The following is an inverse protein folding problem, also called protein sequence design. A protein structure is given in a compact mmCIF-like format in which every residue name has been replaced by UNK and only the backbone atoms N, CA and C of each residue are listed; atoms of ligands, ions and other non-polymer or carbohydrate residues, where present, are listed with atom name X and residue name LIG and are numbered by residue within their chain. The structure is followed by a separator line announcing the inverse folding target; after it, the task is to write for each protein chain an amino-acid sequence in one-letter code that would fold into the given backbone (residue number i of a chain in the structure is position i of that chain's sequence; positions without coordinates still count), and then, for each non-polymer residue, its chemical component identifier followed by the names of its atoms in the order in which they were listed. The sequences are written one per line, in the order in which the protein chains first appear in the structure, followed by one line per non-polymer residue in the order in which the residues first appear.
data_IF_742154196107
#
_entry.id   IF_742154196107
#
_cell.length_a   1.000
_cell.length_b   1.000
_cell.length_c   1.000
_cell.angle_alpha   90.00
_cell.angle_beta   90.00
_cell.angle_gamma   90.00
#
_symmetry.space_group_name_H-M   'P 1'
#
loop_
_entity.id
_entity.type
_entity.pdbx_description
1 polymer ?
#
# COMPACT_ATOMS: atom_id res chain seq x y z
N UNK A 1 9.17 6.27 15.17
CA UNK A 1 10.06 7.20 14.45
C UNK A 1 11.67 7.12 15.36
N UNK A 2 11.30 7.36 16.52
CA UNK A 2 12.74 6.66 17.11
C UNK A 2 12.98 5.27 17.12
N UNK A 3 11.76 4.23 17.15
CA UNK A 3 12.28 2.96 17.19
C UNK A 3 12.75 2.36 15.57
N UNK A 4 12.58 3.36 14.48
CA UNK A 4 13.27 3.17 12.95
C UNK A 4 15.01 3.88 13.26
N UNK A 5 14.75 4.99 14.26
CA UNK A 5 16.37 4.32 14.14
C UNK A 5 17.16 4.09 14.96
N UNK A 6 16.59 3.65 16.11
CA UNK A 6 17.29 2.46 16.58
C UNK A 6 17.47 0.82 15.91
N UNK A 7 16.75 0.87 15.29
CA UNK A 7 17.03 -0.40 14.21
C UNK A 7 17.72 -0.36 13.50
N UNK A 8 17.80 0.63 12.82
CA UNK A 8 18.91 1.05 11.90
C UNK A 8 20.34 1.12 12.39
N UNK A 9 20.36 1.82 13.60
CA UNK A 9 22.01 2.06 14.68
C UNK A 9 22.15 0.54 15.06
N UNK A 10 20.97 -0.09 15.60
CA UNK A 10 21.31 -1.92 15.94
C UNK A 10 21.91 -2.45 14.95
N UNK A 11 21.00 -2.20 13.82
CA UNK A 11 21.23 -3.01 12.62
C UNK A 11 22.98 -3.21 12.22
N UNK A 12 23.60 -1.59 12.30
CA UNK A 12 24.96 -1.25 11.64
C UNK A 12 25.96 -1.82 13.19
N UNK A 13 25.51 -1.98 14.11
CA UNK A 13 26.02 -2.33 15.04
C UNK A 13 26.32 -3.93 15.20
N UNK A 14 25.29 -4.45 14.46
CA UNK A 14 25.69 -5.97 14.11
C UNK A 14 26.49 -6.39 12.61
N UNK A 15 26.38 -5.37 12.07
CA UNK A 15 27.34 -5.46 10.34
C UNK A 15 25.82 -5.66 9.75
N UNK A 16 25.19 -5.20 9.84
CA UNK A 16 23.86 -5.39 8.98
C UNK A 16 23.37 -4.46 8.59
N UNK A 17 22.57 -4.27 7.67
CA UNK A 17 21.68 -2.69 6.86
C UNK A 17 19.97 -3.58 7.01
N UNK A 18 19.20 -2.70 7.61
CA UNK A 18 17.79 -2.41 7.94
C UNK A 18 17.54 -1.64 7.25
N UNK A 19 16.57 -2.51 6.11
CA UNK A 19 15.64 -2.28 5.03
C UNK A 19 14.39 -1.47 5.48
N UNK A 20 13.89 -0.13 5.36
CA UNK A 20 12.38 0.12 6.03
C UNK A 20 11.88 0.81 4.62
N UNK A 21 12.28 0.44 3.29
CA UNK A 21 11.40 0.64 2.14
C UNK A 21 10.81 -0.93 2.10
N UNK A 22 9.32 0.10 1.58
CA UNK A 22 8.14 -0.95 1.70
C UNK A 22 8.05 -2.22 0.37
N UNK A 23 9.10 -2.10 -0.34
CA UNK A 23 8.85 -3.10 -1.41
C UNK A 23 10.57 -3.37 -1.62
N UNK A 24 11.38 -4.03 -0.65
CA UNK A 24 13.31 -3.96 -1.47
C UNK A 24 13.99 -4.47 -1.96
N UNK A 25 12.58 -5.81 -2.57
CA UNK A 25 12.41 -6.61 -3.76
C UNK A 25 11.78 -7.30 -3.86
N UNK A 26 11.40 -7.41 -5.69
CA UNK A 26 10.65 -7.92 -6.40
C UNK A 26 10.11 -9.18 -6.15
N UNK A 27 8.75 -9.52 -6.17
CA UNK A 27 8.46 -10.90 -5.82
C UNK A 27 8.52 -11.82 -4.70
N UNK A 28 8.59 -10.79 -3.61
CA UNK A 28 8.74 -10.90 -2.40
C UNK A 28 7.78 -10.11 -1.45
N UNK A 29 7.26 -10.77 -0.15
CA UNK A 29 6.29 -9.95 0.88
C UNK A 29 6.73 -8.40 0.64
N UNK A 30 5.89 -7.30 0.65
CA UNK A 30 6.37 -6.11 1.08
C UNK A 30 6.55 -6.03 2.69
N UNK A 31 7.09 -4.47 3.42
CA UNK A 31 7.18 -4.42 4.44
C UNK A 31 5.86 -3.20 4.53
N UNK A 32 4.72 -3.53 5.87
CA UNK A 32 3.90 -2.58 5.85
C UNK A 32 4.28 -1.72 7.59
N UNK A 33 3.21 -0.52 8.19
CA UNK A 33 3.62 -0.18 9.54
C UNK A 33 2.08 0.11 9.75
N UNK A 34 1.40 -1.57 10.63
CA UNK A 34 0.00 -0.90 10.62
C UNK A 34 -0.19 -0.06 11.67
N UNK A 35 -1.43 0.86 11.29
CA UNK A 35 -1.62 1.70 12.58
C UNK A 35 -2.79 1.04 13.03
N UNK A 36 -2.89 0.60 14.32
CA UNK A 36 -3.71 0.35 15.62
C UNK A 36 -4.54 1.62 16.05
N UNK A 37 -5.90 1.56 15.63
CA UNK A 37 -6.33 3.04 16.25
C UNK A 37 -7.47 2.67 16.93
N UNK A 38 -7.50 3.74 17.97
CA UNK A 38 -8.77 3.53 19.08
C UNK A 38 -9.30 4.46 19.33
N UNK A 39 -10.10 4.91 20.57
CA UNK A 39 -11.08 6.01 21.19
C UNK A 39 -11.24 5.39 22.60
N UNK A 40 -10.39 6.26 23.77
CA UNK A 40 -11.04 5.99 24.92
C UNK A 40 -11.02 6.96 25.58
N UNK A 41 -12.48 7.43 26.69
CA UNK A 41 -12.07 8.15 27.17
C UNK A 41 -11.24 8.33 28.37
N UNK A 42 -11.32 9.80 29.24
CA UNK A 42 -10.83 10.02 29.96
C UNK A 42 -10.54 9.10 31.66
N UNK A 43 -11.75 8.29 31.78
CA UNK A 43 -11.77 7.06 32.18
C UNK A 43 -11.91 5.94 31.81
N UNK A 44 -10.61 5.71 30.85
CA UNK A 44 -10.37 4.40 30.49
C UNK A 44 -11.06 3.49 29.27
N UNK A 45 -12.18 3.88 29.28
CA UNK A 45 -13.49 3.09 28.70
C UNK A 45 -13.33 3.38 27.14
N UNK A 46 -12.75 2.24 26.37
CA UNK A 46 -12.92 2.48 24.81
C UNK A 46 -14.26 2.60 24.40
N UNK A 47 -14.28 3.71 23.22
CA UNK A 47 -15.56 3.61 22.54
C UNK A 47 -15.68 2.98 21.68
N UNK A 48 -14.98 1.94 21.15
CA UNK A 48 -14.67 1.10 20.20
C UNK A 48 -15.27 -0.41 20.55
N UNK A 49 -15.34 -0.59 21.91
CA UNK A 49 -15.65 -1.81 22.26
C UNK A 49 -16.96 -2.22 22.43
N UNK A 50 -17.19 -3.13 21.60
CA UNK A 50 -18.53 -3.97 21.57
C UNK A 50 -19.04 -4.23 22.63
N UNK A 51 -19.00 -5.19 23.92
CA UNK A 51 -19.52 -5.40 24.74
C UNK A 51 -20.01 -6.77 24.87
N UNK A 52 -20.74 -7.16 25.57
CA UNK A 52 -21.57 -8.75 25.55
C UNK A 52 -22.67 -8.98 24.21
N UNK A 53 -23.41 -7.46 24.44
CA UNK A 53 -24.16 -6.98 23.06
C UNK A 53 -24.49 -6.49 22.72
N UNK A 54 -23.83 -6.47 21.48
CA UNK A 54 -23.09 -5.19 20.57
C UNK A 54 -24.22 -4.52 19.69
N UNK A 55 -25.23 -5.43 19.74
CA UNK A 55 -26.70 -4.63 19.14
C UNK A 55 -27.25 -4.09 20.16
N UNK A 56 -27.23 -3.47 21.20
CA UNK A 56 -27.56 -2.97 22.20
C UNK A 56 -26.89 -1.99 22.59
N UNK A 57 -25.76 -2.35 22.44
CA UNK A 57 -24.99 -1.13 22.82
C UNK A 57 -24.88 0.55 21.86
N UNK A 58 -25.32 1.33 21.98
CA UNK A 58 -26.01 2.24 21.62
C UNK A 58 -24.74 3.46 21.70
N UNK A 59 -23.74 3.32 22.71
CA UNK A 59 -22.60 4.19 22.34
C UNK A 59 -21.55 3.72 21.29
N UNK A 60 -21.68 2.12 21.78
CA UNK A 60 -20.42 1.66 20.68
C UNK A 60 -21.16 1.42 18.82
N UNK A 61 -22.30 1.64 19.10
CA UNK A 61 -23.15 1.46 17.94
C UNK A 61 -22.95 2.86 16.96
N UNK A 62 -22.92 4.26 17.41
CA UNK A 62 -22.78 5.83 17.22
C UNK A 62 -21.35 5.85 17.02
N UNK A 63 -20.34 5.30 17.55
CA UNK A 63 -18.79 5.73 17.66
C UNK A 63 -18.49 4.52 16.21
N UNK A 64 -18.67 2.95 15.77
CA UNK A 64 -18.89 2.41 14.72
C UNK A 64 -19.03 3.39 13.85
N UNK A 65 -20.22 3.58 13.67
CA UNK A 65 -21.20 4.35 12.44
C UNK A 65 -20.19 5.76 12.47
N UNK A 66 -19.82 6.66 13.15
CA UNK A 66 -19.20 7.45 12.56
C UNK A 66 -17.65 7.56 12.73
N UNK A 67 -16.74 6.40 12.36
CA UNK A 67 -15.89 5.61 12.11
C UNK A 67 -15.92 5.20 10.46
N UNK A 68 -17.30 4.45 10.20
CA UNK A 68 -17.82 4.02 8.99
C UNK A 68 -18.02 5.21 7.72
N UNK A 69 -18.87 6.22 8.65
CA UNK A 69 -19.18 7.44 7.98
C UNK A 69 -17.86 8.31 7.60
N UNK A 70 -16.51 8.36 8.17
CA UNK A 70 -15.20 9.43 7.87
C UNK A 70 -14.77 8.78 6.87
N UNK A 71 -14.71 7.41 7.08
CA UNK A 71 -13.78 6.29 6.20
C UNK A 71 -14.23 6.76 5.08
N UNK A 72 -15.98 6.47 4.35
CA UNK A 72 -16.33 6.24 3.57
C UNK A 72 -16.37 7.75 2.37
N UNK A 73 -16.90 8.74 3.26
CA UNK A 73 -16.54 10.72 2.95
C UNK A 73 -15.38 10.88 2.85
N UNK A 74 -14.32 10.47 3.31
CA UNK A 74 -12.99 10.50 3.12
C UNK A 74 -11.91 9.73 2.80
N UNK A 75 -12.08 8.64 1.88
CA UNK A 75 -11.62 7.71 1.51
C UNK A 75 -10.24 7.99 1.02
N UNK A 76 -10.19 8.99 0.39
CA UNK A 76 -9.39 9.64 -0.63
C UNK A 76 -8.64 10.23 0.41
N UNK A 77 -8.87 11.13 1.28
CA UNK A 77 -7.50 11.24 2.45
C UNK A 77 -6.91 10.27 2.88
N UNK A 78 -7.70 9.50 3.31
CA UNK A 78 -7.06 7.77 3.71
C UNK A 78 -6.12 6.82 2.83
N UNK A 79 -6.38 7.29 1.66
CA UNK A 79 -5.23 6.64 0.17
C UNK A 79 -4.04 7.64 0.09
N UNK A 80 -4.57 9.41 0.43
CA UNK A 80 -3.22 10.34 0.39
C UNK A 80 -2.70 9.69 1.17
N UNK A 81 -2.75 9.77 2.29
CA UNK A 81 -1.95 9.47 3.66
C UNK A 81 -1.04 8.43 3.73
N UNK A 82 -0.87 7.88 2.91
CA UNK A 82 -0.20 6.83 2.20
C UNK A 82 0.61 6.66 0.91
N UNK A 83 0.29 7.94 0.43
CA UNK A 83 0.71 8.02 -1.21
C UNK A 83 2.39 8.81 -0.75
N UNK A 84 3.37 7.70 -1.03
CA UNK A 84 4.50 7.44 -1.36
C UNK A 84 4.88 6.74 -2.83
N UNK A 85 6.30 6.94 -2.97
CA UNK A 85 6.91 5.88 -4.66
C UNK A 85 7.42 4.87 -4.12
N UNK A 86 7.67 4.20 -2.81
CA UNK A 86 7.94 3.47 -2.55
C UNK A 86 6.82 2.59 -1.86
N UNK A 87 5.90 2.96 -0.98
CA UNK A 87 4.45 2.09 -0.72
C UNK A 87 3.77 2.25 -2.44
N UNK A 88 3.64 2.91 -3.19
CA UNK A 88 2.70 2.73 -4.72
C UNK A 88 3.49 1.13 -5.03
N UNK A 89 4.82 0.64 -5.07
CA UNK A 89 5.14 -0.67 -5.29
C UNK A 89 4.31 -1.60 -4.36
N UNK A 90 4.26 -1.35 -3.04
CA UNK A 90 3.90 -2.03 -2.25
C UNK A 90 2.31 -2.63 -2.59
N UNK A 91 1.49 -1.29 -2.32
CA UNK A 91 -0.28 -1.44 -2.68
C UNK A 91 -0.29 -2.48 -3.13
N UNK A 92 -1.91 -3.08 -3.01
CA UNK A 92 -2.24 -4.08 -4.03
C UNK A 92 -1.89 -5.18 -4.62
N UNK A 93 -0.64 -5.91 -3.84
CA UNK A 93 -0.17 -7.32 -3.96
C UNK A 93 0.44 -7.87 -2.74
N UNK A 94 1.17 -9.04 -2.79
CA UNK A 94 1.89 -9.50 -2.19
C UNK A 94 1.35 -9.15 -0.46
N UNK A 95 0.20 -9.67 -0.02
CA UNK A 95 -0.53 -9.21 1.71
C UNK A 95 -0.39 -7.70 1.62
N UNK A 96 -0.30 -6.91 0.81
CA UNK A 96 -0.64 -5.43 0.94
C UNK A 96 -2.04 -5.21 0.50
N UNK A 97 -2.91 -4.39 1.24
CA UNK A 97 -4.24 -3.82 0.39
C UNK A 97 -4.69 -3.80 -0.70
N UNK A 98 -5.11 -3.21 -1.27
CA UNK A 98 -5.25 -2.46 -2.78
C UNK A 98 -5.53 -1.12 -2.21
N UNK A 99 -5.35 -0.16 -3.06
CA UNK A 99 -6.14 1.09 -2.88
C UNK A 99 -6.98 1.68 -2.89
N UNK A 100 -7.91 1.25 -3.21
CA UNK A 100 -9.64 0.99 -2.68
C UNK A 100 -9.61 0.98 -1.24
N UNK A 101 -10.31 2.40 -0.84
CA UNK A 101 -10.15 1.80 0.90
C UNK A 101 -11.35 1.31 1.06
N UNK A 102 -11.71 -0.01 2.19
CA UNK A 102 -12.92 -0.15 2.44
C UNK A 102 -12.50 -1.09 3.73
N UNK A 103 -13.56 -1.01 4.27
CA UNK A 103 -13.79 -1.69 5.93
C UNK A 103 -14.51 -2.70 5.99
N UNK A 104 -13.13 -3.40 6.96
CA UNK A 104 -13.68 -4.78 7.33
C UNK A 104 -14.50 -4.76 8.45
N UNK A 105 -15.60 -5.55 9.39
CA UNK A 105 -16.30 -5.49 10.28
C UNK A 105 -16.50 -7.06 10.86
N UNK A 106 -16.41 -7.70 9.70
CA UNK A 106 -16.66 -9.39 10.10
C UNK A 106 -18.20 -9.71 9.92
N UNK A 107 -18.57 -10.92 9.95
CA UNK A 107 -20.24 -11.42 9.81
C UNK A 107 -21.04 -10.30 11.12
N UNK A 108 -20.42 -10.92 12.16
CA UNK A 108 -21.10 -10.52 12.99
C UNK A 108 -21.76 -8.89 13.00
N UNK A 109 -21.42 -8.05 13.08
CA UNK A 109 -21.25 -6.58 13.24
C UNK A 109 -21.74 -6.48 11.68
N UNK A 110 -21.44 -7.03 10.96
CA UNK A 110 -22.03 -6.76 9.44
C UNK A 110 -24.19 -6.91 9.35
N UNK A 111 -24.40 -8.46 9.70
CA UNK A 111 -25.65 -8.66 10.50
C UNK A 111 -26.07 -7.71 11.23
N UNK A 112 -25.70 -7.06 12.68
CA UNK A 112 -25.67 -6.60 13.24
C UNK A 112 -26.25 -4.81 13.02
N UNK A 113 -25.21 -4.52 11.95
CA UNK A 113 -25.74 -3.27 10.84
C UNK A 113 -27.06 -3.83 9.94
N UNK A 114 -27.02 -4.69 9.29
CA UNK A 114 -27.96 -4.48 8.75
C UNK A 114 -29.24 -4.76 9.15
N UNK A 115 -29.41 -5.70 10.52
CA UNK A 115 -31.05 -5.64 11.58
C UNK A 115 -30.93 -4.50 11.86
N UNK A 116 -30.33 -3.35 11.82
CA UNK A 116 -31.06 -1.92 12.29
C UNK A 116 -30.97 -1.34 10.88
N UNK A 117 -30.47 -1.58 9.69
CA UNK A 117 -31.10 -1.00 8.44
C UNK A 117 -32.12 -1.36 8.71
N UNK A 118 -32.33 -2.39 8.53
CA UNK A 118 -33.84 -3.54 7.92
C UNK A 118 -35.11 -2.99 9.04
N UNK A 119 -34.65 -2.33 10.03
CA UNK A 119 -36.06 -2.40 11.31
C UNK A 119 -36.02 -4.24 11.48
N UNK A 120 -35.14 -5.31 11.70
CA UNK A 120 -35.43 -6.62 12.13
C UNK A 120 -34.86 -7.06 13.16
N UNK A 121 -35.26 -7.63 13.90
CA UNK A 121 -34.72 -8.48 15.28
C UNK A 121 -33.19 -8.68 14.37
N UNK A 122 -31.88 -8.61 15.31
CA UNK A 122 -30.98 -9.60 15.38
C UNK A 122 -31.31 -10.65 15.85
N UNK A 123 -31.38 -11.77 14.84
CA UNK A 123 -31.14 -13.34 15.03
C UNK A 123 -30.06 -13.29 15.66
N UNK A 124 -29.21 -13.26 16.61
CA UNK A 124 -27.66 -13.62 16.63
C UNK A 124 -26.96 -15.45 16.06
N UNK A 125 -25.86 -15.15 15.82
CA UNK A 125 -25.31 -16.62 15.15
C UNK A 125 -24.69 -17.22 16.42
N UNK A 126 -25.29 -18.29 16.75
CA UNK A 126 -24.49 -19.21 17.69
C UNK A 126 -23.44 -19.25 17.70
N UNK A 127 -23.26 -18.67 18.75
CA UNK A 127 -21.31 -18.99 18.90
C UNK A 127 -20.73 -20.68 18.72
N UNK A 128 -20.65 -20.50 17.71
CA UNK A 128 -20.11 -22.60 17.67
C UNK A 128 -19.16 -22.33 18.82
N UNK A 129 -19.46 -23.39 19.56
CA UNK A 129 -18.24 -23.88 20.22
C UNK A 129 -17.84 -24.80 19.66
N UNK A 130 -16.42 -25.15 19.31
CA UNK A 130 -15.98 -26.01 19.02
C UNK A 130 -15.42 -26.98 20.05
N UNK A 131 -16.00 -28.35 19.84
CA UNK A 131 -15.72 -29.19 21.16
C UNK A 131 -14.81 -29.86 20.69
N UNK A 132 -13.74 -29.73 21.07
CA UNK A 132 -12.56 -30.14 20.75
C UNK A 132 -12.44 -31.86 22.31
N UNK A 133 -12.75 -32.49 21.52
CA UNK A 133 -13.32 -33.31 23.01
C UNK A 133 -11.59 -33.67 23.86
N UNK A 134 -11.34 -32.91 25.03
CA UNK A 134 -10.93 -33.41 25.77
C UNK A 134 -11.78 -32.36 27.25
N UNK A 135 -12.06 -32.54 28.59
CA UNK A 135 -12.79 -31.79 29.27
C UNK A 135 -12.29 -30.40 30.17
N UNK A 136 -10.43 -30.59 29.68
CA UNK A 136 -9.72 -29.51 30.39
C UNK A 136 -8.57 -28.13 29.99
N UNK A 137 -9.02 -27.83 28.17
CA UNK A 137 -8.84 -27.07 27.62
C UNK A 137 -9.68 -25.86 27.88
N UNK A 138 -9.05 -24.78 28.06
CA UNK A 138 -9.73 -23.17 28.18
C UNK A 138 -10.76 -22.96 26.48
N UNK A 139 -11.95 -22.46 26.89
CA UNK A 139 -12.35 -22.17 26.08
C UNK A 139 -12.45 -21.45 24.94
N UNK A 140 -11.39 -21.51 24.04
CA UNK A 140 -10.73 -20.63 23.26
C UNK A 140 -12.31 -20.63 22.12
N UNK A 141 -12.95 -19.38 22.36
CA UNK A 141 -13.67 -18.70 21.59
C UNK A 141 -13.03 -18.77 20.22
N UNK A 142 -13.65 -18.82 18.92
CA UNK A 142 -13.34 -19.15 17.14
C UNK A 142 -13.26 -17.58 17.79
N UNK A 143 -12.23 -16.54 17.23
CA UNK A 143 -12.15 -15.01 17.07
C UNK A 143 -12.58 -15.31 15.78
N UNK A 144 -13.99 -14.64 15.22
CA UNK A 144 -14.91 -14.62 14.35
C UNK A 144 -14.37 -13.45 13.46
N UNK A 145 -13.52 -12.49 14.05
CA UNK A 145 -13.08 -12.14 12.86
C UNK A 145 -12.36 -12.72 12.35
N UNK A 146 -12.59 -13.02 11.29
CA UNK A 146 -12.13 -13.23 10.11
C UNK A 146 -10.95 -12.47 9.44
N UNK A 147 -9.66 -13.04 9.75
CA UNK A 147 -8.32 -12.16 9.56
C UNK A 147 -8.28 -12.06 8.03
N UNK A 148 -9.03 -11.30 7.16
CA UNK A 148 -8.91 -10.94 6.10
C UNK A 148 -8.02 -9.81 6.21
N UNK A 149 -6.67 -10.24 5.34
CA UNK A 149 -5.79 -9.51 5.51
C UNK A 149 -5.47 -8.51 4.75
N UNK A 150 -6.67 -8.43 3.74
CA UNK A 150 -6.62 -8.37 2.37
C UNK A 150 -7.30 -6.12 2.26
N UNK A 151 -8.20 -6.14 3.62
CA UNK A 151 -8.96 -5.13 3.45
C UNK A 151 -7.80 -3.98 4.53
N UNK A 152 -7.72 -2.51 3.54
CA UNK A 152 -7.45 -1.87 4.03
C UNK A 152 -7.66 -1.05 6.18
N UNK A 153 -8.84 -1.16 6.14
CA UNK A 153 -9.45 -0.90 7.17
C UNK A 153 -10.39 -1.99 8.02
N UNK A 154 -9.45 -2.97 8.49
CA UNK A 154 -10.17 -3.51 9.84
C UNK A 154 -10.62 -3.58 11.31
N UNK A 155 -11.95 -3.57 11.77
CA UNK A 155 -12.44 -3.88 13.01
C UNK A 155 -11.24 -5.24 13.33
N UNK A 156 -10.80 -4.61 14.86
CA UNK A 156 -9.85 -6.40 15.13
C UNK A 156 -11.24 -6.23 16.80
N UNK A 157 -12.01 -6.44 16.77
CA UNK A 157 -12.74 -6.72 17.84
C UNK A 157 -12.85 -5.50 19.06
N UNK A 158 -11.91 -4.57 18.90
CA UNK A 158 -11.69 -3.38 20.17
C UNK A 158 -11.19 -1.84 19.65
N UNK A 159 -11.18 -2.17 18.12
CA UNK A 159 -9.79 -1.25 17.20
C UNK A 159 -10.18 -1.45 16.49
N UNK A 160 -9.70 -0.23 15.29
CA UNK A 160 -9.36 -0.36 13.35
C UNK A 160 -7.90 -0.34 13.46
N UNK A 161 -7.47 -1.30 12.69
CA UNK A 161 -6.08 -1.68 12.01
C UNK A 161 -6.26 -0.86 10.69
N UNK A 162 -5.76 -0.03 10.40
CA UNK A 162 -5.55 0.67 9.02
C UNK A 162 -3.57 0.19 8.31
N UNK A 163 -3.93 -1.04 7.50
CA UNK A 163 -3.27 -1.95 6.87
C UNK A 163 -2.02 -1.32 5.96
N UNK A 164 -2.91 -0.03 4.95
CA UNK A 164 -2.23 0.75 3.87
C UNK A 164 -0.75 1.44 4.19
N UNK A 165 -0.65 1.61 5.91
CA UNK A 165 0.57 2.58 5.47
C UNK A 165 1.81 1.78 5.16
N UNK A 166 2.57 2.49 4.76
CA UNK A 166 4.07 2.14 4.49
C UNK A 166 4.93 2.23 5.35
N UNK A 167 6.00 0.82 5.69
CA UNK A 167 6.89 0.88 6.67
C UNK A 167 8.02 1.71 7.20
N UNK A 168 8.42 2.40 6.22
CA UNK A 168 8.85 4.11 5.84
C UNK A 168 8.15 5.16 6.60
N UNK A 169 7.28 5.41 6.41
CA UNK A 169 6.45 6.11 6.56
C UNK A 169 5.84 6.93 7.68
N UNK A 170 5.85 8.03 8.52
CA UNK A 170 5.36 8.79 9.19
C UNK A 170 3.61 8.11 9.94
N UNK A 171 3.84 7.76 10.81
CA UNK A 171 2.06 7.25 11.57
C UNK A 171 1.21 9.05 11.88
N UNK A 172 2.08 9.98 11.47
CA UNK A 172 1.86 11.53 11.80
C UNK A 172 0.38 11.73 10.36
N UNK A 173 0.82 11.66 9.47
CA UNK A 173 -0.17 12.04 8.46
C UNK A 173 -1.65 11.52 8.61
N UNK A 174 -1.27 10.10 8.88
CA UNK A 174 -2.27 8.82 9.03
C UNK A 174 -3.48 9.26 9.59
N UNK A 175 -2.67 9.75 11.15
CA UNK A 175 -3.66 9.56 12.53
C UNK A 175 -4.45 11.07 12.42
N UNK A 176 -3.38 12.43 11.43
CA UNK A 176 -4.13 13.66 11.19
C UNK A 176 -5.10 13.38 10.52
N UNK A 177 -5.16 12.81 9.36
CA UNK A 177 -6.51 12.57 8.49
C UNK A 177 -7.08 11.66 8.94
N UNK A 178 -7.40 10.50 9.29
CA UNK A 178 -8.21 9.88 10.19
C UNK A 178 -9.10 10.58 11.76
N UNK A 179 -8.14 10.98 12.42
CA UNK A 179 -9.21 11.38 13.66
C UNK A 179 -9.61 13.07 13.20
N UNK A 180 -9.20 14.05 11.89
CA UNK A 180 -9.93 14.94 11.77
C UNK A 180 -11.07 14.14 10.91
N UNK A 181 -10.91 12.97 9.98
CA UNK A 181 -12.40 13.03 9.70
C UNK A 181 -13.54 12.14 10.53
N UNK A 182 -12.80 11.58 11.26
CA UNK A 182 -13.75 10.92 12.36
C UNK A 182 -14.58 12.42 12.87
N UNK A 183 -13.65 12.81 13.51
CA UNK A 183 -13.91 14.73 14.34
C UNK A 183 -15.02 15.21 13.66
N UNK A 184 -14.92 15.27 12.57
CA UNK A 184 -15.82 15.42 11.67
C UNK A 184 -17.54 15.11 11.64
N UNK A 185 -17.50 13.40 11.28
CA UNK A 185 -18.64 12.70 11.44
C UNK A 185 -18.93 12.87 12.57
N UNK A 186 -18.41 12.59 13.98
CA UNK A 186 -18.80 13.35 15.35
C UNK A 186 -19.76 14.46 15.88
N UNK A 187 -19.17 15.56 15.04
CA UNK A 187 -19.35 16.88 15.07
C UNK A 187 -20.92 16.78 14.69
N UNK A 188 -21.01 16.26 13.47
CA UNK A 188 -22.64 16.23 12.89
C UNK A 188 -23.46 15.51 13.83
N UNK A 189 -22.51 14.47 14.77
CA UNK A 189 -23.79 13.53 15.02
C UNK A 189 -24.30 14.59 16.60
N UNK A 190 -23.15 15.19 17.54
CA UNK A 190 -23.45 15.98 18.37
C UNK A 190 -24.62 16.96 17.77
N UNK A 191 -24.55 17.64 17.06
CA UNK A 191 -25.16 18.65 16.35
C UNK A 191 -26.44 18.74 16.34
N UNK A 192 -26.95 17.21 15.61
CA UNK A 192 -28.22 16.75 15.31
C UNK A 192 -28.81 16.44 16.44
N UNK A 193 -28.07 15.51 17.41
CA UNK A 193 -28.39 15.04 18.38
C UNK A 193 -29.01 16.00 19.18
N UNK A 194 -28.02 16.91 19.74
CA UNK A 194 -28.08 18.14 20.77
C UNK A 194 -29.63 19.21 20.17
N UNK A 195 -29.77 19.11 19.10
CA UNK A 195 -31.01 19.56 19.05
C UNK A 195 -32.36 18.80 18.88
N UNK A 196 -32.41 17.32 19.34
CA UNK A 196 -33.29 16.62 19.42
C UNK A 196 -34.11 16.39 20.18
N UNK A 197 -35.89 16.79 20.22
CA UNK A 197 -36.63 16.76 20.97
C UNK A 197 -36.78 15.56 21.70
N UNK A 198 -36.61 14.33 21.23
CA UNK A 198 -36.67 12.83 21.57
C UNK A 198 -35.27 12.37 21.28
N UNK A 199 -33.97 12.18 22.31
CA UNK A 199 -32.51 11.54 22.19
C UNK A 199 -32.86 10.36 21.40
N UNK A 200 -33.46 9.39 21.90
CA UNK A 200 -33.42 7.63 21.55
C UNK A 200 -34.13 7.83 20.24
N UNK A 201 -34.77 8.25 19.55
CA UNK A 201 -35.46 8.04 18.43
C UNK A 201 -34.58 8.95 17.66
N UNK A 202 -34.32 10.01 17.66
CA UNK A 202 -33.05 10.76 17.22
C UNK A 202 -31.83 9.89 16.95
N UNK A 203 -31.45 9.35 17.76
CA UNK A 203 -30.12 8.58 17.73
C UNK A 203 -30.71 7.61 16.94
N UNK A 204 -31.20 6.62 17.26
CA UNK A 204 -31.59 5.52 15.94
C UNK A 204 -31.72 5.78 14.88
N UNK A 205 -32.47 6.67 14.92
CA UNK A 205 -32.75 7.28 13.28
C UNK A 205 -31.43 7.34 12.26
N UNK A 206 -30.71 8.16 13.49
CA UNK A 206 -28.93 8.88 12.90
C UNK A 206 -27.96 7.65 12.48
N UNK A 207 -28.71 6.37 13.32
CA UNK A 207 -27.42 5.51 12.78
C UNK A 207 -28.05 4.68 11.86
N UNK A 208 -29.51 4.65 12.12
CA UNK A 208 -29.80 3.50 10.58
C UNK A 208 -29.78 4.44 9.33
N UNK A 209 -29.73 5.66 9.23
CA UNK A 209 -29.60 6.79 8.27
C UNK A 209 -28.15 6.43 8.16
N UNK A 210 -27.12 6.28 8.58
CA UNK A 210 -25.88 6.22 8.31
C UNK A 210 -25.10 4.67 7.73
N UNK A 211 -26.03 3.92 8.45
CA UNK A 211 -25.85 2.45 8.01
C UNK A 211 -26.45 2.51 6.65
N UNK A 212 -27.07 2.62 6.24
CA UNK A 212 -27.84 2.81 5.10
C UNK A 212 -27.14 3.76 3.69
N UNK A 213 -26.46 5.30 4.20
CA UNK A 213 -25.93 5.76 2.97
C UNK A 213 -24.31 5.18 2.95
N UNK A 214 -23.87 4.95 4.13
CA UNK A 214 -22.47 4.38 3.82
C UNK A 214 -21.90 2.90 3.96
N UNK A 215 -22.82 2.07 3.69
CA UNK A 215 -22.96 0.77 3.70
C UNK A 215 -21.84 0.10 2.20
N UNK A 216 -21.67 1.33 1.56
CA UNK A 216 -20.73 1.07 0.10
C UNK A 216 -19.62 0.59 0.67
N UNK A 217 -18.88 1.57 1.80
CA UNK A 217 -17.64 1.38 2.08
C UNK A 217 -17.54 -0.12 2.71
N UNK A 218 -18.51 -0.80 3.00
CA UNK A 218 -17.93 -1.89 4.02
C UNK A 218 -18.11 -3.38 2.76
N UNK A 219 -17.19 -3.89 3.12
CA UNK A 219 -16.47 -5.00 2.61
C UNK A 219 -16.09 -6.32 2.99
N UNK A 220 -16.15 -7.35 3.17
CA UNK A 220 -16.22 -8.57 3.86
C UNK A 220 -15.25 -9.51 2.98
N UNK A 221 -15.35 -9.49 1.75
CA UNK A 221 -14.75 -10.34 0.74
C UNK A 221 -13.12 -9.95 0.45
N UNK A 222 -12.66 -10.61 -0.48
CA UNK A 222 -11.18 -10.70 -1.09
C UNK A 222 -10.94 -9.43 -1.94
N UNK A 223 -10.32 -8.79 -1.24
CA UNK A 223 -10.06 -7.25 -1.63
C UNK A 223 -9.15 -6.98 -3.15
N UNK A 224 -8.05 -8.50 -3.31
CA UNK A 224 -7.31 -8.74 -4.63
C UNK A 224 -7.72 -8.93 -6.55
N UNK A 225 -9.18 -9.23 -5.82
CA UNK A 225 -9.90 -9.85 -7.05
C UNK A 225 -10.03 -8.46 -8.09
N UNK A 226 -10.56 -8.79 -9.77
CA UNK A 226 -10.32 -7.81 -10.49
C UNK A 226 -12.11 -7.69 -10.33
N UNK A 227 -12.83 -8.53 -10.04
CA UNK A 227 -14.25 -8.24 -9.34
C UNK A 227 -14.37 -7.53 -8.88
N UNK A 228 -13.63 -7.38 -7.73
CA UNK A 228 -13.67 -5.83 -6.45
C UNK A 228 -13.66 -4.98 -6.98
N UNK A 229 -12.09 -4.69 -7.53
CA UNK A 229 -12.35 -3.03 -8.25
C UNK A 229 -13.32 -2.90 -9.01
N UNK A 230 -14.01 -4.09 -10.15
CA UNK A 230 -15.45 -3.53 -10.78
C UNK A 230 -16.03 -3.19 -10.15
N UNK A 231 -16.35 -3.95 -9.07
CA UNK A 231 -17.84 -3.72 -8.21
C UNK A 231 -17.61 -2.26 -7.52
N UNK A 232 -16.44 -2.08 -6.78
CA UNK A 232 -16.41 -0.85 -5.81
C UNK A 232 -16.03 0.61 -6.85
N UNK A 233 -15.76 0.45 -7.62
CA UNK A 233 -15.55 1.26 -8.60
C UNK A 233 -16.72 1.54 -9.55
N UNK A 234 -17.02 0.84 -9.97
CA UNK A 234 -18.76 1.08 -11.23
C UNK A 234 -20.02 0.89 -10.33
N UNK A 235 -19.89 0.32 -9.11
CA UNK A 235 -21.48 -0.07 -8.52
C UNK A 235 -21.47 0.68 -7.42
N UNK A 236 -20.39 0.82 -6.74
CA UNK A 236 -20.43 1.40 -4.59
C UNK A 236 -19.77 2.61 -5.50
N UNK A 237 -18.74 2.95 -6.26
CA UNK A 237 -18.30 4.85 -6.85
C UNK A 237 -17.07 4.64 -5.40
N UNK A 238 -16.64 3.32 -4.68
CA UNK A 238 -15.28 4.13 -4.58
C UNK A 238 -14.27 4.31 -4.90
N UNK A 239 -13.61 5.19 -4.78
CA UNK A 239 -12.09 5.56 -5.38
C UNK A 239 -11.18 4.71 -5.74
N UNK A 240 -10.55 4.66 -6.56
CA UNK A 240 -9.16 3.35 -6.51
C UNK A 240 -7.83 4.24 -7.38
N UNK A 241 -7.04 5.10 -6.18
CA UNK A 241 -6.30 5.98 -6.60
C UNK A 241 -5.03 5.47 -6.45
N UNK A 242 -4.40 4.89 -7.47
CA UNK A 242 -3.50 3.54 -8.01
C UNK A 242 -2.00 4.23 -7.33
N UNK A 243 -1.81 5.59 -7.66
CA UNK A 243 -0.27 6.37 -7.25
C UNK A 243 -0.63 7.25 -6.90
N UNK A 244 0.15 7.67 -5.97
CA UNK A 244 0.74 9.17 -5.39
C UNK A 244 0.47 10.47 -6.52
N UNK A 245 0.60 9.85 -7.57
CA UNK A 245 0.02 11.56 -8.58
C UNK A 245 -1.54 11.49 -8.62
N UNK A 246 -2.03 10.30 -8.81
CA UNK A 246 -3.94 10.21 -8.43
C UNK A 246 -4.32 10.57 -7.53
N UNK A 247 -3.06 10.48 -6.17
CA UNK A 247 -3.78 10.46 -4.65
C UNK A 247 -3.77 11.89 -4.27
N UNK A 248 -2.46 12.48 -4.45
CA UNK A 248 -2.32 13.78 -3.64
C UNK A 248 -3.20 15.07 -3.90
N UNK A 249 -3.37 15.59 -4.82
CA UNK A 249 -4.13 16.05 -5.55
C UNK A 249 -5.29 16.41 -5.05
N UNK A 250 -6.28 15.22 -4.37
CA UNK A 250 -7.29 15.29 -3.36
C UNK A 250 -7.39 15.98 -2.43
N UNK A 251 -6.04 16.38 -2.22
CA UNK A 251 -6.33 16.81 -0.76
C UNK A 251 -6.47 18.30 -1.16
N UNK A 252 -6.78 18.94 -2.26
CA UNK A 252 -7.60 20.21 -2.46
C UNK A 252 -8.61 20.00 -2.73
N UNK A 253 -9.26 19.05 -2.80
CA UNK A 253 -10.66 18.61 -3.11
C UNK A 253 -11.67 19.99 -2.02
N UNK A 254 -12.28 20.51 -2.44
CA UNK A 254 -13.80 21.33 -1.63
C UNK A 254 -13.63 20.71 -0.17
N UNK A 255 -14.42 19.87 -0.52
CA UNK A 255 -14.72 18.97 0.51
C UNK A 255 -13.75 18.53 1.81
N UNK A 256 -12.26 18.19 1.57
CA UNK A 256 -11.09 17.83 1.91
C UNK A 256 -10.71 19.25 2.97
N UNK A 257 -10.50 20.36 1.88
CA UNK A 257 -10.09 21.46 2.39
C UNK A 257 -11.08 22.29 3.63
N UNK A 258 -12.48 22.19 3.17
CA UNK A 258 -13.68 22.58 4.03
C UNK A 258 -13.16 22.31 5.60
N UNK A 259 -13.31 20.81 5.30
CA UNK A 259 -13.32 19.67 7.14
C UNK A 259 -12.00 20.10 7.51
N UNK A 260 -10.80 20.30 6.82
CA UNK A 260 -9.47 20.30 7.35
C UNK A 260 -9.31 21.91 8.36
N UNK A 261 -9.76 22.68 7.58
CA UNK A 261 -9.48 23.77 7.90
C UNK A 261 -10.95 24.58 8.98
N UNK A 262 -12.03 23.79 8.95
CA UNK A 262 -12.89 24.11 9.89
C UNK A 262 -12.66 23.23 11.54
N UNK A 263 -11.65 22.10 11.31
CA UNK A 263 -11.39 21.68 12.51
C UNK A 263 -9.99 22.70 12.97
N UNK A 264 -9.57 23.25 12.02
CA UNK A 264 -8.66 24.52 12.34
C UNK A 264 -7.02 23.01 12.08
N UNK A 265 -6.95 22.15 11.32
CA UNK A 265 -5.92 21.53 11.60
C UNK A 265 -4.78 21.41 10.36
N UNK A 266 -5.35 22.45 9.45
CA UNK A 266 -4.49 23.26 8.47
C UNK A 266 -5.03 24.51 7.99
N UNK A 267 -4.69 25.41 7.47
CA UNK A 267 -4.73 26.35 6.61
C UNK A 267 -4.62 25.96 5.40
N UNK A 268 -5.79 27.21 4.62
CA UNK A 268 -5.28 26.68 3.14
C UNK A 268 -3.80 26.92 2.07
N UNK A 269 -2.99 27.88 2.64
CA UNK A 269 -1.79 27.49 2.03
C UNK A 269 -0.52 26.27 2.95
N UNK A 270 -0.83 25.96 3.70
CA UNK A 270 -0.79 24.48 4.27
C UNK A 270 -0.69 23.39 3.49
N UNK A 271 -2.47 23.52 3.09
CA UNK A 271 -2.54 22.36 2.31
C UNK A 271 -2.00 21.99 0.65
N UNK A 272 -2.11 23.47 -0.02
CA UNK A 272 -1.31 23.70 -1.24
C UNK A 272 0.23 23.40 -0.96
N UNK A 273 0.75 23.83 0.05
CA UNK A 273 2.33 23.58 0.07
C UNK A 273 2.87 21.88 0.54
N UNK A 274 1.42 21.73 1.04
CA UNK A 274 2.14 19.74 1.59
C UNK A 274 1.44 19.33 0.04
N UNK A 275 0.80 19.70 -0.57
CA UNK A 275 0.44 18.84 -2.06
C UNK A 275 1.73 18.61 -2.95
N UNK A 276 2.26 20.26 -2.93
CA UNK A 276 3.28 20.28 -3.29
C UNK A 276 4.56 19.59 -3.15
N UNK A 277 5.10 19.64 -1.55
CA UNK A 277 5.96 19.04 -0.91
C UNK A 277 6.02 17.46 -1.64
N UNK A 278 4.83 17.01 -1.24
CA UNK A 278 4.67 15.56 -1.11
C UNK A 278 4.80 14.90 -2.73
N UNK A 279 4.32 16.02 -4.03
CA UNK A 279 4.33 15.24 -5.02
C UNK A 279 6.24 15.52 -5.23
N UNK A 280 6.72 16.80 -5.00
CA UNK A 280 7.94 17.29 -5.42
C UNK A 280 9.14 15.78 -4.48
N UNK A 281 8.75 15.46 -3.66
CA UNK A 281 9.29 14.46 -2.68
C UNK A 281 9.16 13.27 -3.87
N UNK A 282 7.62 12.41 -3.80
CA UNK A 282 7.72 11.58 -5.37
C UNK A 282 8.41 11.82 -6.56
N UNK A 283 8.49 12.39 -7.15
CA UNK A 283 9.10 13.27 -8.31
C UNK A 283 10.93 13.30 -7.73
N UNK A 284 10.92 13.59 -6.81
CA UNK A 284 12.53 13.58 -6.83
C UNK A 284 13.55 12.01 -6.25
N UNK A 285 12.57 10.89 -5.29
CA UNK A 285 12.90 9.45 -5.09
C UNK A 285 12.90 9.16 -6.80
N UNK A 286 12.15 9.10 -7.14
CA UNK A 286 11.30 8.14 -8.71
C UNK A 286 13.06 8.49 -10.05
N UNK A 287 13.33 10.09 -9.32
CA UNK A 287 14.46 10.37 -10.35
C UNK A 287 15.27 9.95 -9.59
N UNK A 288 15.70 10.05 -8.75
CA UNK A 288 17.12 9.40 -8.05
C UNK A 288 17.02 7.90 -8.34
N UNK A 289 15.98 7.41 -8.49
CA UNK A 289 16.15 5.51 -8.83
C UNK A 289 16.04 5.37 -10.27
N UNK A 290 15.88 6.14 -11.24
CA UNK A 290 15.97 6.15 -13.30
C UNK A 290 17.61 6.57 -12.79
N UNK A 291 18.11 7.66 -12.24
CA UNK A 291 19.52 7.91 -12.47
C UNK A 291 20.48 7.29 -11.67
N UNK A 292 20.16 6.19 -10.52
CA UNK A 292 20.58 5.39 -10.17
C UNK A 292 21.17 4.22 -11.30
N UNK A 293 19.34 3.94 -12.13
CA UNK A 293 19.30 2.14 -12.76
C UNK A 293 20.11 2.81 -13.95
N UNK A 294 20.36 3.73 -14.61
CA UNK A 294 21.01 4.09 -15.78
C UNK A 294 22.30 4.48 -15.36
N UNK A 295 23.49 4.70 -14.20
CA UNK A 295 24.37 4.26 -13.92
C UNK A 295 24.86 3.09 -13.77
N UNK A 296 23.71 2.15 -12.97
CA UNK A 296 24.34 0.80 -13.39
C UNK A 296 24.54 0.35 -14.37
N UNK A 297 23.67 0.38 -14.89
CA UNK A 297 23.42 -0.33 -16.40
C UNK A 297 24.21 0.07 -17.11
N UNK A 298 24.71 1.74 -17.15
CA UNK A 298 26.16 1.90 -18.48
C UNK A 298 27.32 1.14 -17.44
N UNK A 299 27.75 1.75 -16.56
CA UNK A 299 28.68 1.56 -15.29
C UNK A 299 29.13 -0.35 -15.06
N UNK A 300 28.19 -1.04 -14.88
CA UNK A 300 28.18 -2.10 -14.45
C UNK A 300 27.55 -3.42 -15.23
N UNK A 301 26.30 -3.33 -15.97
CA UNK A 301 25.74 -4.52 -16.61
C UNK A 301 26.25 -4.46 -17.42
N UNK A 302 26.13 -3.75 -18.75
CA UNK A 302 26.80 -3.67 -19.56
C UNK A 302 28.14 -3.98 -20.01
N UNK A 303 28.89 -3.23 -19.08
CA UNK A 303 30.54 -3.89 -18.91
C UNK A 303 30.66 -5.22 -18.74
N UNK A 304 29.57 -5.85 -17.72
CA UNK A 304 29.64 -7.02 -17.09
C UNK A 304 29.21 -8.09 -18.28
N UNK A 305 27.81 -7.36 -19.23
CA UNK A 305 27.84 -8.66 -20.51
C UNK A 305 28.75 -8.99 -21.71
N UNK A 306 29.29 -7.23 -22.07
CA UNK A 306 30.68 -7.40 -22.91
C UNK A 306 31.59 -8.27 -22.20
N UNK A 307 32.34 -8.02 -21.12
CA UNK A 307 33.28 -9.15 -20.80
C UNK A 307 32.93 -10.98 -20.71
N UNK A 308 31.74 -11.11 -20.12
CA UNK A 308 31.71 -12.29 -20.52
C UNK A 308 31.31 -12.60 -22.59
N UNK A 309 31.16 -12.00 -22.66
CA UNK A 309 31.07 -12.01 -24.76
C UNK A 309 31.93 -12.46 -24.66
N UNK A 310 33.18 -11.20 -24.54
CA UNK A 310 34.54 -11.85 -24.68
C UNK A 310 35.18 -12.88 -24.00
N UNK A 311 34.50 -13.63 -23.18
CA UNK A 311 35.04 -15.02 -22.64
C UNK A 311 34.43 -16.30 -23.61
N UNK A 312 33.41 -16.15 -23.71
CA UNK A 312 32.57 -17.01 -24.62
C UNK A 312 33.00 -17.08 -25.89
N UNK A 313 33.43 -16.09 -26.76
CA UNK A 313 34.35 -15.65 -27.85
C UNK A 313 35.38 -16.11 -28.15
N UNK A 314 36.39 -15.86 -27.09
CA UNK A 314 37.49 -16.52 -27.12
C UNK A 314 37.66 -18.20 -27.10
N UNK A 315 36.63 -18.16 -26.05
CA UNK A 315 36.98 -19.53 -25.54
C UNK A 315 35.84 -20.13 -26.90
N UNK A 316 35.04 -19.90 -27.92
CA UNK A 316 34.81 -20.54 -29.10
C UNK A 316 35.75 -20.23 -30.05
N UNK A 317 36.81 -19.27 -30.42
CA UNK A 317 37.77 -18.82 -31.06
C UNK A 317 38.69 -20.33 -30.69
N UNK A 318 39.55 -20.40 -29.80
CA UNK A 318 40.63 -21.28 -29.32
C UNK A 318 40.25 -22.86 -29.63
N UNK A 319 38.73 -23.10 -29.46
CA UNK A 319 37.90 -24.24 -29.35
C UNK A 319 38.29 -24.78 -31.02
N UNK A 320 37.38 -23.97 -31.54
CA UNK A 320 37.79 -24.34 -33.09
C UNK A 320 39.17 -24.29 -33.90
N UNK A 321 39.83 -23.30 -33.42
CA UNK A 321 41.24 -23.75 -33.78
C UNK A 321 42.13 -24.70 -33.52
N UNK A 322 41.52 -25.65 -32.51
CA UNK A 322 42.60 -26.96 -31.77
C UNK A 322 41.51 -28.36 -33.02
N UNK A 323 40.14 -28.03 -33.36
CA UNK A 323 39.68 -28.82 -34.30
C UNK A 323 38.32 -28.07 -34.46
N UNK A 324 37.61 -28.25 -36.03
CA UNK A 324 37.01 -27.39 -36.45
C UNK A 324 35.38 -28.59 -36.35
N UNK A 325 35.84 -29.74 -36.05
CA UNK A 325 34.34 -30.53 -35.31
C UNK A 325 33.96 -30.38 -34.12
N UNK A 326 34.15 -29.12 -33.37
CA UNK A 326 33.44 -28.96 -32.16
C UNK A 326 32.27 -27.93 -32.16
N UNK A 327 31.45 -27.92 -31.91
CA UNK A 327 30.48 -27.71 -32.39
C UNK A 327 30.06 -26.00 -31.61
N UNK A 328 30.28 -25.88 -30.02
CA UNK A 328 30.55 -24.98 -29.17
C UNK A 328 28.51 -24.17 -29.18
N UNK A 329 27.70 -25.00 -29.70
CA UNK A 329 26.36 -24.54 -29.88
C UNK A 329 25.88 -23.63 -28.22
N UNK A 330 26.34 -24.42 -27.31
CA UNK A 330 26.15 -23.12 -25.66
C UNK A 330 27.13 -21.75 -25.97
N UNK A 331 27.61 -21.82 -25.96
CA UNK A 331 28.71 -20.23 -26.36
C UNK A 331 28.26 -19.70 -27.66
N UNK A 332 27.71 -20.11 -28.77
CA UNK A 332 27.43 -19.36 -30.06
C UNK A 332 26.38 -18.76 -29.08
N UNK A 333 24.76 -19.80 -29.19
CA UNK A 333 23.23 -19.27 -28.85
C UNK A 333 22.93 -18.49 -27.85
N UNK A 334 24.38 -18.47 -26.28
CA UNK A 334 24.62 -17.59 -25.60
C UNK A 334 25.07 -16.18 -26.12
N UNK A 335 26.34 -16.53 -27.00
CA UNK A 335 26.40 -15.39 -27.39
C UNK A 335 25.38 -14.08 -28.18
N UNK A 336 24.85 -14.88 -29.29
CA UNK A 336 23.99 -14.43 -29.97
C UNK A 336 22.63 -13.26 -28.82
N UNK A 337 22.28 -14.56 -28.02
CA UNK A 337 21.13 -13.75 -27.23
C UNK A 337 21.66 -12.77 -26.54
N UNK A 338 22.77 -13.07 -25.88
CA UNK A 338 23.37 -11.74 -24.82
C UNK A 338 23.66 -10.80 -25.97
N UNK A 339 24.03 -10.68 -26.96
CA UNK A 339 24.08 -9.38 -27.84
C UNK A 339 23.20 -8.58 -28.12
N UNK A 340 22.14 -9.46 -28.87
CA UNK A 340 20.64 -8.85 -29.12
C UNK A 340 20.27 -7.93 -27.56
N UNK A 341 20.62 -8.44 -26.59
CA UNK A 341 20.20 -7.96 -25.24
C UNK A 341 20.80 -7.21 -24.77
N UNK A 342 21.90 -6.91 -25.10
CA UNK A 342 23.06 -5.78 -24.88
C UNK A 342 22.87 -4.28 -26.50
N UNK A 343 22.08 -4.96 -27.16
CA UNK A 343 21.35 -3.65 -27.69
C UNK A 343 19.89 -3.18 -27.27
N UNK A 344 19.41 -3.96 -27.29
CA UNK A 344 17.90 -3.62 -26.50
C UNK A 344 18.19 -3.28 -24.88
N UNK A 345 19.23 -3.34 -24.09
CA UNK A 345 19.36 -2.56 -22.86
C UNK A 345 19.82 -1.36 -23.09
N UNK A 346 20.92 -0.80 -23.92
CA UNK A 346 21.68 -0.06 -24.94
C UNK A 346 20.37 1.24 -25.19
N UNK A 347 19.60 0.54 -26.21
CA UNK A 347 18.14 1.49 -26.71
C UNK A 347 17.15 1.55 -25.38
N UNK A 348 16.71 1.04 -24.41
CA UNK A 348 15.65 1.15 -23.27
C UNK A 348 16.70 2.20 -22.71
N UNK A 349 17.54 2.57 -22.42
CA UNK A 349 18.81 3.22 -21.28
C UNK A 349 19.02 4.81 -21.94
N UNK A 350 19.17 4.58 -23.10
CA UNK A 350 19.12 6.12 -24.30
C UNK A 350 17.50 6.63 -24.11
N UNK A 351 16.52 5.83 -23.90
CA UNK A 351 14.80 6.12 -23.93
C UNK A 351 14.75 6.31 -22.84
N UNK A 352 14.94 6.21 -21.72
CA UNK A 352 15.17 6.36 -20.20
C UNK A 352 16.13 7.80 -19.88
N UNK A 353 17.33 7.99 -20.39
CA UNK A 353 18.25 8.50 -20.55
C UNK A 353 17.40 10.25 -20.80
N UNK A 354 16.46 10.45 -22.36
CA UNK A 354 16.02 10.90 -22.80
C UNK A 354 14.70 11.42 -21.87
N UNK A 355 13.86 10.73 -21.16
CA UNK A 355 12.58 11.00 -20.12
C UNK A 355 12.93 12.02 -19.15
N UNK A 356 14.60 11.32 -18.57
CA UNK A 356 15.22 12.25 -17.70
C UNK A 356 15.78 13.64 -17.89
N UNK A 357 15.83 13.83 -19.36
CA UNK A 357 16.50 15.23 -19.94
C UNK A 357 14.90 15.88 -20.28
N UNK A 358 13.89 15.22 -20.29
CA UNK A 358 12.75 16.41 -20.79
C UNK A 358 12.07 16.25 -19.94
N UNK A 359 12.08 15.55 -18.36
CA UNK A 359 11.61 16.35 -17.36
C UNK A 359 11.97 17.33 -16.78
N UNK A 360 13.41 17.66 -16.68
CA UNK A 360 13.93 19.26 -16.17
C UNK A 360 13.13 20.03 -17.06
N UNK A 361 12.32 19.73 -18.16
CA UNK A 361 11.71 21.35 -18.78
C UNK A 361 10.64 21.36 -18.34
N UNK A 362 9.49 20.02 -17.44
CA UNK A 362 8.55 20.57 -16.88
C UNK A 362 8.16 21.22 -15.73
N UNK A 363 7.72 22.46 -15.77
CA UNK A 363 7.56 23.62 -14.85
C UNK A 363 6.76 23.25 -13.04
N UNK A 364 5.40 22.24 -13.65
CA UNK A 364 4.60 21.67 -12.68
C UNK A 364 5.00 20.71 -11.64
N UNK A 365 5.10 20.81 -11.05
CA UNK A 365 5.32 19.07 -9.93
C UNK A 365 4.25 18.14 -10.30
N UNK A 366 2.79 18.89 -10.54
CA UNK A 366 1.63 17.72 -10.46
C UNK A 366 2.05 17.04 -12.00
N UNK A 367 2.35 17.83 -13.31
CA UNK A 367 2.80 17.38 -14.57
C UNK A 367 3.86 16.75 -14.97
N UNK A 368 5.11 16.60 -13.72
CA UNK A 368 6.51 16.44 -13.70
C UNK A 368 5.96 14.67 -12.94
N UNK A 369 5.20 14.81 -12.28
CA UNK A 369 4.89 13.25 -11.60
C UNK A 369 3.78 12.47 -11.93
N UNK A 370 2.83 13.29 -12.63
CA UNK A 370 2.22 12.39 -13.96
C UNK A 370 2.88 11.79 -15.32
N UNK A 371 4.16 12.55 -15.94
CA UNK A 371 5.20 12.25 -16.61
C UNK A 371 5.83 11.05 -15.92
N UNK A 372 6.39 11.38 -14.59
CA UNK A 372 7.10 9.93 -14.31
C UNK A 372 6.38 8.84 -14.02
N UNK A 373 5.22 8.95 -13.67
CA UNK A 373 4.27 7.92 -13.72
C UNK A 373 3.95 7.35 -14.91
N UNK A 374 3.50 7.84 -16.16
CA UNK A 374 3.44 7.19 -17.34
C UNK A 374 4.19 7.45 -18.47
N UNK A 375 5.64 8.06 -18.25
CA UNK A 375 6.35 7.47 -19.07
C UNK A 375 7.54 7.07 -18.32
N UNK A 376 7.72 7.27 -17.36
CA UNK A 376 9.66 6.84 -17.06
C UNK A 376 9.18 5.90 -16.32
N UNK A 377 8.56 5.11 -15.26
CA UNK A 377 8.44 4.49 -14.31
C UNK A 377 8.15 2.88 -15.56
N UNK A 378 7.38 3.11 -16.59
CA UNK A 378 7.20 1.66 -17.44
C UNK A 378 8.94 1.56 -18.11
N UNK A 379 9.38 2.91 -18.85
CA UNK A 379 10.71 3.02 -19.15
C UNK A 379 11.85 2.04 -18.14
N UNK A 380 11.77 2.16 -17.42
CA UNK A 380 12.64 1.54 -15.56
C UNK A 380 12.06 0.35 -16.12
N UNK A 381 10.55 -0.37 -15.60
CA UNK A 381 9.78 -1.49 -15.95
C UNK A 381 10.92 -2.47 -17.03
N UNK A 382 10.64 -1.93 -18.19
CA UNK A 382 11.07 -2.41 -19.52
C UNK A 382 12.78 -2.71 -19.55
N UNK A 383 13.21 -1.68 -19.22
CA UNK A 383 14.72 -1.34 -19.00
C UNK A 383 15.69 -2.67 -18.20
N UNK A 384 14.80 -2.95 -17.12
CA UNK A 384 15.00 -3.79 -15.93
C UNK A 384 15.12 -5.70 -16.59
N UNK A 385 13.63 -5.71 -17.28
CA UNK A 385 13.29 -7.14 -18.00
C UNK A 385 14.36 -7.41 -18.43
N UNK A 386 15.01 -6.77 -19.63
CA UNK A 386 16.02 -7.38 -20.32
C UNK A 386 17.14 -7.54 -19.70
N UNK A 387 18.09 -6.81 -18.29
CA UNK A 387 18.94 -6.83 -17.36
C UNK A 387 18.74 -8.03 -16.54
N UNK A 388 17.78 -8.11 -16.42
CA UNK A 388 17.20 -9.53 -14.83
C UNK A 388 16.95 -10.75 -16.72
N UNK A 389 16.86 -10.44 -17.81
CA UNK A 389 16.93 -11.51 -18.56
C UNK A 389 18.53 -12.14 -18.91
N UNK A 390 19.39 -11.01 -19.24
CA UNK A 390 20.77 -11.44 -19.20
C UNK A 390 21.42 -11.51 -17.87
N UNK A 391 21.27 -11.42 -16.96
CA UNK A 391 21.09 -12.18 -15.34
C UNK A 391 20.99 -13.78 -15.73
N UNK A 392 20.10 -14.14 -15.92
CA UNK A 392 20.18 -15.41 -16.68
C UNK A 392 20.86 -16.81 -17.09
N UNK A 393 21.50 -15.81 -18.41
CA UNK A 393 22.54 -16.06 -18.93
C UNK A 393 24.12 -15.85 -18.84
N UNK A 394 24.61 -14.63 -18.15
CA UNK A 394 25.62 -14.42 -17.98
C UNK A 394 26.17 -15.40 -16.67
N UNK A 395 27.10 -15.52 -16.76
CA UNK A 395 28.17 -16.18 -15.23
C UNK A 395 28.30 -15.64 -14.55
N UNK A 396 28.08 -16.33 -13.05
CA UNK A 396 27.93 -15.71 -11.45
C UNK A 396 29.17 -14.52 -11.46
N UNK A 397 30.30 -15.26 -11.94
CA UNK A 397 31.91 -14.54 -11.65
C UNK A 397 31.75 -13.28 -12.56
N UNK A 398 30.92 -12.84 -13.93
CA UNK A 398 31.04 -11.83 -14.28
C UNK A 398 30.13 -10.86 -13.98
N UNK A 399 29.14 -11.30 -13.26
CA UNK A 399 27.86 -10.67 -12.78
C UNK A 399 28.39 -9.94 -11.76
N UNK A 400 27.93 -8.12 -12.00
CA UNK A 400 28.64 -7.10 -10.96
C UNK A 400 27.52 -7.13 -9.75
N UNK A 401 26.74 -8.19 -9.33
CA UNK A 401 25.79 -7.87 -8.02
C UNK A 401 25.52 -9.21 -7.93
N UNK A 402 25.49 -8.81 -6.52
CA UNK A 402 24.60 -10.13 -5.45
C UNK A 402 22.69 -10.61 -6.52
N UNK A 403 22.83 -11.79 -6.79
CA UNK A 403 21.33 -12.59 -7.12
C UNK A 403 20.39 -12.56 -6.14
N UNK A 404 19.69 -12.46 -5.74
CA UNK A 404 18.36 -12.44 -4.96
C UNK A 404 18.54 -13.84 -4.23
N UNK A 405 19.06 -14.83 -4.93
CA UNK A 405 19.51 -16.11 -4.26
C UNK A 405 20.32 -15.61 -2.95
N UNK A 406 21.13 -14.90 -3.12
CA UNK A 406 22.37 -14.55 -2.34
C UNK A 406 21.81 -13.84 -1.35
N UNK A 407 21.56 -12.70 -1.76
CA UNK A 407 20.78 -11.67 -0.77
C UNK A 407 19.83 -12.37 0.11
N UNK A 408 19.23 -12.89 -0.01
CA UNK A 408 17.82 -13.99 0.38
C UNK A 408 18.35 -14.46 1.70
N UNK A 409 19.11 -15.43 0.95
CA UNK A 409 19.61 -16.87 1.65
C UNK A 409 20.92 -17.37 1.94
N UNK A 410 21.86 -16.42 1.62
CA UNK A 410 23.42 -16.48 1.98
C UNK A 410 23.38 -16.03 3.44
N UNK A 411 23.67 -17.40 4.38
CA UNK A 411 24.22 -17.55 5.35
C UNK A 411 25.53 -17.57 5.66
N UNK A 412 26.25 -16.16 6.02
CA UNK A 412 27.85 -15.82 6.17
C UNK A 412 27.75 -15.90 7.51
#
# INVERSE_FOLDING_TARGET
QLTMEIMQKVARKHGLVCLLHEKPFAGVNGSGKHNNWSMATDKGSNLLSPGDTPHENAQFLLFLCAVIQAVDDYQDLLRLAVATAGNDHRLGANEAPPAIISVFLGDELSAILEAIRTDTPYQGKEKEVIKLGVDSLPKFSRDTTDRNRTSPFAFTGNKFEFRSLGSSNSIACCNIMLNAAVAESLKQYADRLEGASNFESALHDLIKEVITKHQRILFNGNGYGEEWVEEATKVRGLSNLKTTPDAMPHLLDEKNKTMLMAHKVFTESELVSRCEIMLENYCKTVTIEAHTMVDMVRKDYLPAIEDYLYKLAKTTSLMKSVSGNVKCNYEISTMERLSELTDYILERVKDLEKSLADLKGIDSVLKSSEFIRDDMIPKMEHLRKHVDEAEMLASEECWPVPSYGKLLFSVY
#
